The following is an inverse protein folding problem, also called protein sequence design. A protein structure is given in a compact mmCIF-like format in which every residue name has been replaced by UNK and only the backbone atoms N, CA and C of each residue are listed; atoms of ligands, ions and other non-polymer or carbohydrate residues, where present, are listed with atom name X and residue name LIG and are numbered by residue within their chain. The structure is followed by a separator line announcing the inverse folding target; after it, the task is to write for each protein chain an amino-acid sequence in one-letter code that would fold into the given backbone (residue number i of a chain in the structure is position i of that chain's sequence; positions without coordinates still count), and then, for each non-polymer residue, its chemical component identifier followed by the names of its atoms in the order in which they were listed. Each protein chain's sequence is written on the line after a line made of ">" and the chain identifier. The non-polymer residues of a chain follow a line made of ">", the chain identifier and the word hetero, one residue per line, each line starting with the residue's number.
data_IF_212254762805
#
_entry.id   IF_212254762805
#
_cell.length_a   1.000
_cell.length_b   1.000
_cell.length_c   1.000
_cell.angle_alpha   90.00
_cell.angle_beta   90.00
_cell.angle_gamma   90.00
#
_symmetry.space_group_name_H-M   'P 1'
#
loop_
_entity.id
_entity.type
_entity.pdbx_description
1 polymer ?
#
# COMPACT_ATOMS: atom_id res chain seq x y z
N UNK A 1 -34.38 -19.68 -64.88
CA UNK A 1 -34.07 -18.63 -64.24
C UNK A 1 -33.72 -18.68 -62.75
N UNK A 2 -32.73 -18.54 -62.63
CA UNK A 2 -31.71 -18.50 -61.05
C UNK A 2 -32.14 -17.43 -60.76
N UNK A 3 -32.41 -17.57 -59.45
CA UNK A 3 -32.87 -16.40 -58.46
C UNK A 3 -31.42 -16.38 -57.50
N UNK A 4 -30.76 -14.51 -57.42
CA UNK A 4 -29.88 -14.53 -56.95
C UNK A 4 -30.51 -13.93 -55.26
N UNK A 5 -29.39 -14.97 -54.34
CA UNK A 5 -29.50 -15.24 -53.04
C UNK A 5 -28.26 -13.93 -52.16
N UNK A 6 -29.24 -12.97 -51.78
CA UNK A 6 -28.09 -11.69 -51.31
C UNK A 6 -28.53 -12.02 -49.81
N UNK A 7 -27.07 -11.50 -48.68
CA UNK A 7 -27.40 -12.03 -47.54
C UNK A 7 -26.72 -10.32 -46.91
N UNK A 8 -27.52 -9.58 -46.19
CA UNK A 8 -27.61 -8.17 -45.62
C UNK A 8 -27.41 -8.05 -44.08
N UNK A 9 -26.60 -7.70 -43.53
CA UNK A 9 -26.80 -6.70 -41.79
C UNK A 9 -27.16 -5.41 -42.42
N UNK A 10 -27.97 -4.95 -42.31
CA UNK A 10 -28.38 -3.54 -42.40
C UNK A 10 -28.08 -2.54 -44.07
N UNK A 11 -27.24 -1.79 -44.16
CA UNK A 11 -26.82 -1.66 -45.66
C UNK A 11 -25.40 -2.35 -45.96
N UNK A 12 -24.95 -3.19 -45.01
CA UNK A 12 -23.83 -3.60 -45.80
C UNK A 12 -24.14 -4.96 -46.54
N UNK A 13 -23.70 -5.41 -47.64
CA UNK A 13 -23.57 -6.67 -48.07
C UNK A 13 -22.57 -7.13 -47.77
N UNK A 14 -22.72 -8.75 -47.03
CA UNK A 14 -21.74 -9.62 -46.92
C UNK A 14 -21.64 -10.45 -47.87
N UNK A 15 -20.25 -9.77 -47.83
CA UNK A 15 -19.54 -10.26 -49.41
C UNK A 15 -18.67 -11.94 -48.96
N UNK A 16 -17.97 -11.33 -47.92
CA UNK A 16 -17.41 -12.57 -47.30
C UNK A 16 -17.19 -13.03 -45.81
N UNK A 17 -16.96 -13.45 -44.80
CA UNK A 17 -16.07 -13.75 -43.52
C UNK A 17 -14.64 -13.32 -43.77
N UNK A 18 -13.99 -12.18 -43.01
CA UNK A 18 -13.04 -11.68 -43.22
C UNK A 18 -12.77 -12.52 -42.31
N UNK A 19 -11.84 -12.97 -41.92
CA UNK A 19 -10.89 -13.77 -40.34
C UNK A 19 -9.49 -12.89 -40.22
N UNK A 20 -9.95 -11.79 -39.39
CA UNK A 20 -9.64 -10.50 -38.76
C UNK A 20 -8.06 -10.94 -37.66
N UNK A 21 -7.03 -11.34 -37.99
CA UNK A 21 -5.79 -11.88 -37.10
C UNK A 21 -5.99 -10.76 -35.97
N UNK A 22 -6.36 -10.92 -35.01
CA UNK A 22 -6.49 -10.04 -33.65
C UNK A 22 -5.41 -10.01 -32.96
N UNK A 23 -4.24 -9.45 -33.36
CA UNK A 23 -3.60 -9.20 -32.19
C UNK A 23 -3.67 -9.02 -30.94
N UNK A 24 -3.30 -9.57 -29.95
CA UNK A 24 -3.99 -8.80 -28.54
C UNK A 24 -2.86 -7.77 -28.26
N UNK A 25 -2.75 -6.89 -27.82
CA UNK A 25 -1.74 -6.34 -27.23
C UNK A 25 -1.07 -6.73 -26.13
N UNK A 26 0.21 -7.21 -25.87
CA UNK A 26 0.46 -8.00 -24.28
C UNK A 26 0.55 -6.72 -23.30
N UNK A 27 0.28 -6.89 -22.04
CA UNK A 27 -0.13 -5.95 -21.02
C UNK A 27 0.79 -6.27 -20.24
N UNK A 28 1.08 -4.34 -19.89
CA UNK A 28 2.84 -4.28 -19.11
C UNK A 28 2.74 -5.63 -18.09
N UNK A 29 3.75 -5.61 -18.23
CA UNK A 29 4.52 -6.67 -17.21
C UNK A 29 4.54 -5.28 -16.09
N UNK A 30 3.94 -6.15 -14.48
CA UNK A 30 4.13 -5.41 -13.66
C UNK A 30 5.44 -5.84 -12.89
N UNK A 31 6.27 -4.63 -12.33
CA UNK A 31 7.54 -4.74 -12.01
C UNK A 31 6.99 -4.55 -10.53
N UNK A 32 7.86 -5.53 -9.99
CA UNK A 32 7.47 -5.39 -8.07
C UNK A 32 7.65 -4.11 -8.20
N UNK A 33 6.84 -3.48 -7.23
CA UNK A 33 7.49 -2.08 -6.66
C UNK A 33 7.22 -2.51 -4.91
N UNK A 34 7.89 -1.57 -4.67
CA UNK A 34 8.21 -2.10 -3.32
C UNK A 34 6.97 -1.47 -2.75
N UNK A 35 6.93 -2.24 -1.03
CA UNK A 35 5.80 -1.76 0.22
C UNK A 35 6.35 -0.11 0.12
N UNK A 36 5.26 0.33 0.24
CA UNK A 36 5.56 2.06 0.52
C UNK A 36 4.61 2.24 1.74
N UNK A 37 4.58 2.63 3.12
CA UNK A 37 3.44 3.49 4.02
C UNK A 37 3.75 4.50 4.21
N UNK A 38 3.31 5.86 4.65
CA UNK A 38 3.42 6.75 5.33
C UNK A 38 2.36 6.69 6.62
N UNK A 39 2.63 7.64 7.77
CA UNK A 39 1.28 7.45 8.62
C UNK A 39 0.85 8.88 9.16
N UNK A 40 -0.33 8.90 9.52
CA UNK A 40 -0.48 10.25 9.90
C UNK A 40 -1.10 10.50 11.49
N UNK A 41 -0.34 11.09 12.34
CA UNK A 41 -0.16 11.30 13.73
C UNK A 41 -1.21 12.29 14.10
N UNK A 42 -2.09 12.13 14.92
CA UNK A 42 -2.96 12.67 15.46
C UNK A 42 -3.12 13.16 17.25
N UNK A 43 -3.41 14.23 17.63
CA UNK A 43 -3.42 14.03 19.42
C UNK A 43 -5.03 13.20 19.86
N UNK A 44 -4.91 13.54 21.08
CA UNK A 44 -6.10 13.17 21.46
C UNK A 44 -7.06 13.93 20.79
N UNK A 45 -7.45 15.34 20.62
CA UNK A 45 -8.32 16.51 20.21
C UNK A 45 -8.79 15.96 18.78
N UNK A 46 -8.09 14.99 17.82
CA UNK A 46 -8.03 14.59 16.73
C UNK A 46 -6.93 16.02 15.76
N UNK A 47 -6.27 16.72 16.47
CA UNK A 47 -5.09 17.89 15.46
C UNK A 47 -4.29 16.98 15.08
N UNK A 48 -3.78 17.53 13.82
CA UNK A 48 -2.27 17.16 13.38
C UNK A 48 -0.96 17.36 14.20
N UNK A 49 -0.23 15.98 15.18
CA UNK A 49 0.95 16.40 15.56
C UNK A 49 1.61 17.19 14.24
N UNK A 50 1.97 18.03 14.24
CA UNK A 50 2.73 18.96 13.59
C UNK A 50 4.50 19.52 14.25
N UNK A 51 5.20 18.86 12.88
CA UNK A 51 6.25 19.23 13.69
C UNK A 51 7.32 18.43 14.94
N UNK A 52 6.45 17.43 14.80
CA UNK A 52 7.26 15.96 15.76
C UNK A 52 8.26 15.37 15.26
N UNK A 53 9.58 15.11 15.89
CA UNK A 53 9.96 14.04 15.82
C UNK A 53 9.90 12.50 16.10
N UNK A 54 10.07 12.04 14.89
CA UNK A 54 9.59 10.29 14.48
C UNK A 54 10.76 9.68 14.50
N UNK A 55 10.47 8.11 14.14
CA UNK A 55 10.70 7.27 13.27
C UNK A 55 10.25 5.93 13.32
N UNK A 56 10.24 5.28 12.53
CA UNK A 56 10.19 4.21 11.86
C UNK A 56 11.31 3.02 11.60
N UNK A 57 11.44 1.93 11.71
CA UNK A 57 11.91 0.60 11.98
C UNK A 57 11.36 -0.81 11.59
N UNK A 58 11.29 -1.09 10.17
CA UNK A 58 11.57 -2.04 9.58
C UNK A 58 11.97 -3.47 10.33
N UNK A 59 11.23 -4.91 9.95
CA UNK A 59 11.66 -5.66 10.89
C UNK A 59 12.93 -5.76 9.82
N UNK A 60 13.06 -5.88 8.74
CA UNK A 60 14.30 -6.22 8.13
C UNK A 60 15.69 -4.96 8.57
N UNK A 61 15.45 -4.19 9.69
CA UNK A 61 16.53 -3.17 9.81
C UNK A 61 16.46 -1.77 9.52
N UNK A 62 15.59 -1.32 8.42
CA UNK A 62 15.80 -0.56 7.65
C UNK A 62 14.84 0.90 8.92
N UNK A 63 16.09 2.19 9.27
CA UNK A 63 14.92 3.27 9.81
C UNK A 63 14.78 4.25 8.99
N UNK A 64 13.86 5.01 9.14
CA UNK A 64 13.55 6.44 8.91
C UNK A 64 12.94 6.85 9.88
N UNK A 65 14.11 8.08 10.14
CA UNK A 65 14.01 9.33 11.34
C UNK A 65 13.26 10.69 10.29
N UNK A 66 12.32 11.30 11.00
CA UNK A 66 12.38 12.36 10.65
C UNK A 66 11.24 13.18 11.43
N UNK A 67 10.90 14.59 10.69
CA UNK A 67 9.77 15.27 11.44
C UNK A 67 8.66 15.21 10.54
N UNK A 68 7.49 15.23 11.17
CA UNK A 68 6.08 15.43 10.74
C UNK A 68 5.88 16.92 9.97
N UNK A 69 5.06 16.62 9.14
CA UNK A 69 4.49 17.69 8.20
C UNK A 69 3.41 18.37 8.47
N UNK A 70 2.95 19.41 8.12
CA UNK A 70 1.88 20.57 8.75
C UNK A 70 0.67 19.05 8.74
N UNK A 71 0.65 18.61 8.14
CA UNK A 71 -0.61 17.48 8.42
C UNK A 71 -0.41 16.49 8.95
N UNK A 72 0.68 16.53 10.23
CA UNK A 72 1.15 15.29 11.08
C UNK A 72 1.80 14.11 10.50
N UNK A 73 2.03 14.36 8.55
CA UNK A 73 2.35 12.52 8.06
C UNK A 73 3.82 12.88 7.95
N UNK A 74 3.79 11.72 8.20
CA UNK A 74 5.52 10.97 7.86
C UNK A 74 5.93 11.17 6.24
N UNK A 75 7.53 10.80 6.18
CA UNK A 75 7.92 10.54 5.26
C UNK A 75 7.42 8.82 4.73
N UNK A 76 7.44 8.46 3.61
CA UNK A 76 7.04 7.03 3.24
C UNK A 76 7.66 6.09 3.47
N UNK A 77 8.43 4.98 4.57
CA UNK A 77 9.30 3.83 4.39
C UNK A 77 8.86 3.36 3.37
N UNK A 78 9.77 2.72 2.38
CA UNK A 78 9.95 1.87 1.40
C UNK A 78 10.53 0.17 1.85
N UNK A 79 10.37 -0.64 2.08
CA UNK A 79 10.41 -1.82 1.94
C UNK A 79 10.35 -3.21 0.65
N UNK A 80 11.43 -3.97 0.68
CA UNK A 80 11.22 -4.95 -0.70
C UNK A 80 10.52 -5.84 -0.15
N UNK A 81 9.79 -6.37 0.67
CA UNK A 81 9.22 -7.37 1.29
C UNK A 81 7.97 -6.60 1.94
N UNK A 82 6.48 -7.72 2.61
CA UNK A 82 5.59 -7.09 3.42
C UNK A 82 6.29 -7.48 4.59
N UNK A 83 6.17 -6.58 5.44
CA UNK A 83 6.80 -6.47 6.67
C UNK A 83 5.95 -5.59 7.70
N UNK A 84 6.26 -5.82 9.31
CA UNK A 84 5.94 -5.11 10.27
C UNK A 84 6.92 -3.70 10.44
N UNK A 85 6.23 -2.60 10.95
CA UNK A 85 6.82 -1.06 11.08
C UNK A 85 6.41 -1.28 12.33
N UNK A 86 7.83 -1.02 13.06
CA UNK A 86 7.70 -0.11 14.71
C UNK A 86 7.59 1.05 14.23
N UNK A 87 6.77 1.70 15.03
CA UNK A 87 6.78 3.67 14.86
C UNK A 87 6.92 4.22 16.04
N UNK A 88 7.68 4.98 16.27
CA UNK A 88 7.93 5.93 17.82
C UNK A 88 7.69 7.43 16.86
N UNK A 89 7.38 8.08 17.57
CA UNK A 89 6.59 10.04 18.10
C UNK A 89 7.63 10.47 19.39
N UNK A 90 8.22 11.37 19.11
CA UNK A 90 8.26 12.07 20.50
C UNK A 90 6.99 12.89 21.34
N UNK A 91 6.81 13.42 22.41
CA UNK A 91 6.38 13.60 23.19
C UNK A 91 5.90 15.23 22.89
N UNK A 92 6.63 15.96 22.54
CA UNK A 92 6.60 17.37 22.35
C UNK A 92 7.05 17.80 20.88
N UNK A 93 7.02 18.91 20.21
CA UNK A 93 7.22 19.59 18.84
C UNK A 93 8.78 19.68 18.90
N UNK A 94 9.36 20.07 17.54
CA UNK A 94 10.73 19.65 17.65
C UNK A 94 11.41 21.29 18.07
N UNK A 95 10.19 22.42 18.41
CA UNK A 95 10.20 23.99 18.36
C UNK A 95 10.70 23.84 20.06
N UNK A 96 10.58 22.96 20.87
CA UNK A 96 10.99 22.97 22.33
C UNK A 96 12.47 22.50 22.64
N UNK A 97 13.14 22.13 21.65
CA UNK A 97 14.57 21.81 21.95
C UNK A 97 15.63 23.06 21.90
N UNK A 98 15.18 23.30 22.66
CA UNK A 98 16.49 24.66 22.97
C UNK A 98 16.23 25.08 24.50
N UNK A 99 16.81 24.46 25.07
CA UNK A 99 18.09 24.76 26.76
C UNK A 99 17.82 23.20 27.77
N UNK A 100 17.31 22.20 27.25
CA UNK A 100 17.44 21.03 28.06
C UNK A 100 17.99 19.96 26.98
N UNK A 101 19.61 19.36 27.80
CA UNK A 101 20.26 18.63 27.03
C UNK A 101 19.39 16.89 26.98
N UNK A 102 18.27 17.31 26.93
CA UNK A 102 17.59 15.66 26.72
C UNK A 102 16.79 15.04 25.20
N UNK A 103 17.02 14.80 24.77
CA UNK A 103 16.80 13.86 23.51
C UNK A 103 15.33 13.71 23.71
N UNK A 104 14.18 14.17 23.02
CA UNK A 104 12.81 13.82 22.97
C UNK A 104 12.91 12.14 23.34
N UNK A 105 12.16 11.47 24.47
CA UNK A 105 11.53 10.81 24.33
C UNK A 105 10.37 10.13 23.42
N UNK A 106 11.53 9.22 22.52
CA UNK A 106 10.26 8.32 21.60
C UNK A 106 9.46 7.56 22.12
N UNK A 107 8.26 7.25 21.91
CA UNK A 107 7.68 6.43 22.55
C UNK A 107 6.61 5.36 21.68
N UNK A 108 7.13 4.33 21.27
CA UNK A 108 6.22 3.34 20.81
C UNK A 108 4.82 3.52 20.17
N UNK A 109 4.47 3.43 19.40
CA UNK A 109 2.84 3.78 19.30
C UNK A 109 2.02 2.92 18.15
N UNK A 110 2.36 2.06 17.19
CA UNK A 110 2.14 0.74 16.56
C UNK A 110 3.44 -0.25 16.35
N UNK A 111 3.02 -1.21 15.80
CA UNK A 111 3.48 -2.49 15.71
C UNK A 111 3.33 -2.85 14.23
N UNK A 112 2.37 -2.66 13.21
CA UNK A 112 2.21 -2.92 12.21
C UNK A 112 1.49 -1.99 11.36
N UNK A 113 2.27 -2.00 10.41
CA UNK A 113 1.68 -1.16 9.43
C UNK A 113 1.27 -1.57 7.82
N UNK A 114 1.61 -3.12 8.33
CA UNK A 114 1.61 -3.84 6.85
C UNK A 114 0.69 -5.22 6.91
N UNK A 115 0.56 -5.64 8.40
CA UNK A 115 -0.54 -6.59 8.79
C UNK A 115 -1.82 -6.95 8.37
N UNK A 116 -1.78 -7.89 7.98
CA UNK A 116 -2.97 -7.85 8.05
C UNK A 116 -3.53 -9.82 8.11
N UNK A 117 -3.88 -10.14 8.83
CA UNK A 117 -4.04 -11.83 9.27
C UNK A 117 -4.79 -12.07 8.02
N UNK A 118 -3.84 -13.20 7.51
CA UNK A 118 -4.58 -13.66 6.59
C UNK A 118 -5.76 -14.50 7.19
N UNK A 119 -7.09 -14.51 6.49
CA UNK A 119 -8.02 -15.60 7.27
C UNK A 119 -8.05 -16.77 7.18
N UNK A 120 -7.23 -17.56 6.51
CA UNK A 120 -6.92 -18.65 5.71
C UNK A 120 -5.72 -19.44 6.67
N UNK A 121 -4.92 -18.91 7.68
CA UNK A 121 -4.08 -19.27 8.30
C UNK A 121 -4.84 -19.89 9.84
N UNK A 122 -6.16 -19.84 9.77
CA UNK A 122 -7.39 -20.26 11.19
C UNK A 122 -7.94 -21.23 10.96
N UNK A 123 -7.83 -21.65 9.58
CA UNK A 123 -8.38 -23.11 9.02
C UNK A 123 -7.28 -24.17 9.09
N UNK A 124 -6.29 -24.19 9.30
CA UNK A 124 -5.29 -25.74 8.88
C UNK A 124 -5.39 -26.51 10.76
N UNK A 125 -6.21 -25.93 11.59
CA UNK A 125 -6.21 -26.86 12.79
C UNK A 125 -7.36 -27.26 12.62
N UNK A 126 -8.42 -27.59 12.20
CA UNK A 126 -9.68 -28.63 12.17
C UNK A 126 -9.53 -30.07 11.64
N UNK A 127 -8.46 -30.11 10.96
CA UNK A 127 -8.67 -31.61 10.98
C UNK A 127 -7.72 -32.66 11.52
N UNK A 128 -7.60 -31.90 12.94
CA UNK A 128 -6.56 -33.52 13.74
C UNK A 128 -7.58 -33.72 14.72
N UNK A 129 -8.91 -33.90 15.17
CA UNK A 129 -9.64 -34.20 15.99
C UNK A 129 -10.37 -35.75 15.18
N UNK A 130 -10.10 -36.77 14.52
CA UNK A 130 -10.50 -37.82 15.03
C UNK A 130 -9.02 -38.96 15.05
N UNK A 131 -9.13 -39.35 16.72
CA UNK A 131 -9.17 -40.90 16.75
C UNK A 131 -9.03 -40.96 18.35
#
# INVERSE_FOLDING_TARGET
>A
MGREFVVRAGQHKFESGAKIQTVFPALPVMIDQPYSAAVTFLDDAKQPMANYNYRLIAENGLEVSGITDEFGKTQPIQTDQREKVDLYIADLPNNHQQNSGESPLLKKTYEALFYVEDPEDELDDIDHLEE
#
